data_IF_601434112029
#
_entry.id   IF_601434112029
#
_cell.length_a   1.000
_cell.length_b   1.000
_cell.length_c   1.000
_cell.angle_alpha   90.00
_cell.angle_beta   90.00
_cell.angle_gamma   90.00
#
_symmetry.space_group_name_H-M   'P 1'
#
loop_
_entity.id
_entity.type
_entity.pdbx_description
1 polymer ?
#
# COMPACT_ATOMS: atom_id res chain seq x y z
N UNK A 1 24.23 8.61 26.63
CA UNK A 1 23.65 7.86 26.11
C UNK A 1 23.54 7.93 24.62
N UNK A 2 23.88 7.32 23.11
CA UNK A 2 23.88 7.40 21.79
C UNK A 2 23.00 8.19 21.47
N UNK A 3 22.72 9.28 20.67
CA UNK A 3 21.48 9.79 20.29
C UNK A 3 20.23 8.66 19.21
N UNK A 4 20.96 8.04 18.37
CA UNK A 4 20.15 6.78 17.83
C UNK A 4 19.12 6.19 18.85
N UNK A 5 20.26 5.95 20.20
CA UNK A 5 19.49 5.09 20.94
C UNK A 5 18.09 6.03 22.16
N UNK A 6 17.60 7.05 21.75
CA UNK A 6 17.28 8.74 22.74
C UNK A 6 16.04 8.43 21.86
N UNK A 7 16.18 8.22 20.47
CA UNK A 7 15.05 8.01 19.45
C UNK A 7 14.57 6.99 19.28
N UNK A 8 15.04 5.79 19.41
CA UNK A 8 14.78 4.87 19.54
C UNK A 8 13.46 4.18 20.74
N UNK A 9 13.61 4.54 22.04
CA UNK A 9 13.07 4.75 23.33
C UNK A 9 12.28 5.75 22.95
N UNK A 10 12.20 7.10 22.72
CA UNK A 10 11.30 7.97 22.71
C UNK A 10 10.36 7.20 21.64
N UNK A 11 10.27 7.05 20.80
CA UNK A 11 9.63 5.76 20.05
C UNK A 11 8.59 5.15 20.20
N UNK A 12 9.09 4.40 21.18
CA UNK A 12 8.99 3.10 21.96
C UNK A 12 7.97 3.75 22.80
N UNK A 13 8.25 4.64 23.93
CA UNK A 13 7.50 5.20 24.79
C UNK A 13 6.34 5.85 24.63
N UNK A 14 6.49 6.48 23.29
CA UNK A 14 5.26 7.31 22.60
C UNK A 14 4.84 6.38 21.94
N UNK A 15 4.77 5.23 21.73
CA UNK A 15 3.41 3.57 21.21
C UNK A 15 3.10 3.80 22.56
N UNK A 16 3.84 2.98 23.86
CA UNK A 16 3.28 3.06 25.20
C UNK A 16 2.24 3.48 25.63
N UNK A 17 2.81 4.64 25.48
CA UNK A 17 1.72 5.74 25.41
C UNK A 17 0.32 6.29 24.55
N UNK A 18 0.37 6.19 23.47
CA UNK A 18 -0.65 5.75 22.87
C UNK A 18 -1.68 4.39 22.87
N UNK A 19 -0.38 3.78 23.07
CA UNK A 19 -1.86 1.97 23.74
C UNK A 19 -2.34 2.50 24.87
N UNK A 20 -1.89 3.15 26.22
CA UNK A 20 -2.31 3.24 27.28
C UNK A 20 -3.76 3.90 26.85
N UNK A 21 -3.46 5.73 26.09
CA UNK A 21 -4.90 6.77 25.77
C UNK A 21 -5.98 5.38 25.06
N UNK A 22 -5.38 4.58 23.77
CA UNK A 22 -6.50 3.68 23.23
C UNK A 22 -7.29 3.21 24.41
N UNK A 23 -6.17 2.11 25.01
CA UNK A 23 -7.08 1.44 26.44
C UNK A 23 -7.92 1.82 27.28
N UNK A 24 -7.33 3.25 27.78
CA UNK A 24 -8.32 4.03 28.33
C UNK A 24 -9.69 4.81 27.59
N UNK A 25 -9.73 4.56 26.15
CA UNK A 25 -10.50 5.25 25.65
C UNK A 25 -11.91 3.75 25.23
N UNK A 26 -10.78 2.95 24.84
CA UNK A 26 -11.66 1.75 24.66
C UNK A 26 -12.93 1.12 25.80
N UNK A 27 -11.69 1.15 27.42
CA UNK A 27 -12.70 0.75 28.11
C UNK A 27 -13.87 1.84 28.54
N UNK A 28 -13.43 2.91 28.37
CA UNK A 28 -14.71 4.12 28.43
C UNK A 28 -16.20 3.54 27.43
N UNK A 29 -15.77 3.62 26.43
CA UNK A 29 -16.85 3.08 25.12
C UNK A 29 -17.17 2.19 25.24
N UNK A 30 -16.68 0.78 25.17
CA UNK A 30 -17.03 -0.52 25.25
C UNK A 30 -17.53 -1.19 26.65
N UNK A 31 -16.75 -0.67 27.84
CA UNK A 31 -17.04 -1.50 28.69
C UNK A 31 -18.38 -1.94 29.36
N UNK A 32 -19.29 -0.79 29.32
CA UNK A 32 -20.83 -1.03 29.33
C UNK A 32 -21.81 -1.43 28.79
N UNK A 33 -21.40 -1.14 27.14
CA UNK A 33 -22.55 -1.98 26.51
C UNK A 33 -21.86 -3.52 26.47
N UNK A 34 -20.50 -4.04 26.56
CA UNK A 34 -20.41 -5.29 26.27
C UNK A 34 -21.20 -6.03 27.68
N UNK A 35 -20.81 -5.01 29.30
CA UNK A 35 -21.51 -6.07 30.31
C UNK A 35 -23.21 -5.85 30.11
N UNK A 36 -23.68 -5.14 29.62
CA UNK A 36 -25.41 -4.63 29.22
C UNK A 36 -25.37 -5.84 28.23
N UNK A 37 -24.69 -6.12 27.23
CA UNK A 37 -25.21 -7.40 26.09
C UNK A 37 -24.95 -8.56 26.84
N UNK A 38 -23.79 -8.77 27.96
CA UNK A 38 -23.51 -9.88 28.50
C UNK A 38 -24.53 -10.24 29.29
N UNK A 39 -25.31 -9.27 30.07
CA UNK A 39 -26.73 -9.48 31.02
C UNK A 39 -27.49 -9.87 29.87
N UNK A 40 -28.13 -9.25 29.25
CA UNK A 40 -29.14 -9.61 28.40
C UNK A 40 -28.61 -11.11 27.65
N UNK A 41 -28.10 -11.11 26.90
CA UNK A 41 -27.24 -12.88 26.19
C UNK A 41 -27.95 -13.57 27.33
N UNK A 42 -27.42 -13.53 28.79
CA UNK A 42 -27.34 -14.69 29.62
C UNK A 42 -28.86 -14.80 29.69
N UNK A 43 -29.74 -13.66 29.86
CA UNK A 43 -31.18 -13.94 30.27
C UNK A 43 -31.87 -14.44 29.05
N UNK A 44 -31.81 -14.17 27.96
CA UNK A 44 -32.13 -14.67 27.03
C UNK A 44 -31.72 -16.12 26.77
N UNK A 45 -30.31 -16.73 27.32
CA UNK A 45 -30.53 -17.98 27.50
C UNK A 45 -31.06 -18.76 28.09
N UNK A 46 -31.09 -18.24 29.51
CA UNK A 46 -31.96 -18.79 31.04
C UNK A 46 -33.49 -18.70 30.48
N UNK A 47 -34.05 -17.67 29.31
CA UNK A 47 -35.47 -17.72 29.06
C UNK A 47 -35.55 -19.30 28.13
N UNK A 48 -34.54 -18.79 26.94
CA UNK A 48 -34.95 -20.81 26.01
C UNK A 48 -34.73 -21.92 26.63
N UNK A 49 -33.88 -21.92 27.67
CA UNK A 49 -33.26 -22.88 28.06
C UNK A 49 -35.01 -23.39 29.03
N UNK A 50 -35.48 -22.06 29.79
CA UNK A 50 -36.63 -22.63 30.33
C UNK A 50 -37.79 -23.25 29.71
N UNK A 51 -37.94 -22.19 28.67
CA UNK A 51 -39.30 -22.17 27.78
C UNK A 51 -39.23 -23.54 27.05
N UNK A 52 -38.16 -24.14 26.71
CA UNK A 52 -37.82 -25.55 25.61
C UNK A 52 -37.41 -26.28 26.55
N UNK A 53 -37.38 -26.72 27.71
CA UNK A 53 -36.75 -27.65 28.98
C UNK A 53 -35.37 -28.61 28.85
N UNK A 54 -34.28 -27.51 28.04
CA UNK A 54 -33.26 -27.75 27.86
C UNK A 54 -32.25 -27.93 29.01
N UNK A 55 -31.59 -29.31 29.16
CA UNK A 55 -30.18 -29.70 29.80
C UNK A 55 -29.13 -28.37 30.20
N UNK A 56 -28.28 -28.19 30.69
CA UNK A 56 -27.23 -27.40 30.31
C UNK A 56 -26.08 -27.66 29.49
N UNK A 57 -26.07 -29.46 29.38
CA UNK A 57 -24.82 -29.61 28.65
C UNK A 57 -25.71 -29.87 26.70
N UNK A 58 -26.97 -30.04 26.82
CA UNK A 58 -27.70 -30.04 25.23
C UNK A 58 -28.09 -28.65 25.00
N UNK A 59 -27.95 -27.60 25.77
CA UNK A 59 -27.80 -26.31 25.04
C UNK A 59 -26.45 -26.03 25.06
N UNK A 60 -25.32 -26.75 25.40
CA UNK A 60 -23.43 -26.21 25.32
C UNK A 60 -23.59 -26.39 23.86
N UNK A 61 -24.07 -28.05 23.70
CA UNK A 61 -23.83 -28.90 22.33
C UNK A 61 -24.72 -28.30 21.58
N UNK A 62 -25.56 -27.88 21.79
CA UNK A 62 -26.57 -26.59 20.62
C UNK A 62 -25.90 -25.22 20.63
N UNK A 63 -25.08 -25.30 21.21
CA UNK A 63 -24.10 -23.86 21.32
C UNK A 63 -22.82 -24.32 20.21
N UNK A 64 -22.16 -25.41 20.61
CA UNK A 64 -21.33 -25.68 19.62
C UNK A 64 -21.23 -25.60 18.31
N UNK A 65 -22.68 -26.62 17.89
CA UNK A 65 -23.30 -26.57 16.99
C UNK A 65 -23.49 -25.68 16.11
N UNK A 66 -24.43 -24.58 16.58
CA UNK A 66 -24.32 -23.23 15.90
C UNK A 66 -23.21 -22.24 15.40
N UNK A 67 -22.67 -22.55 16.60
CA UNK A 67 -20.85 -22.05 16.21
C UNK A 67 -19.83 -22.35 14.83
N UNK A 68 -19.77 -24.18 15.26
CA UNK A 68 -19.28 -24.80 13.73
C UNK A 68 -20.18 -24.40 12.36
N UNK A 69 -21.06 -24.30 12.57
CA UNK A 69 -22.30 -24.14 11.08
C UNK A 69 -22.44 -22.52 10.59
N UNK A 70 -21.97 -21.76 11.77
CA UNK A 70 -21.60 -20.24 10.96
C UNK A 70 -21.43 -19.62 9.83
N UNK A 71 -19.58 -20.59 10.00
CA UNK A 71 -19.21 -20.66 8.37
C UNK A 71 -19.37 -20.53 7.49
N UNK A 72 -20.52 -21.83 7.50
CA UNK A 72 -21.42 -22.70 6.38
C UNK A 72 -23.18 -21.62 6.20
N UNK A 73 -23.19 -20.71 7.06
CA UNK A 73 -24.39 -19.87 6.44
C UNK A 73 -24.21 -19.44 5.35
N UNK A 74 -23.02 -18.87 5.45
CA UNK A 74 -22.37 -18.17 4.08
C UNK A 74 -22.62 -18.55 2.80
N UNK A 75 -22.66 -19.86 2.74
CA UNK A 75 -22.47 -21.04 1.57
C UNK A 75 -21.15 -21.76 1.28
N UNK A 76 -21.05 -22.18 0.29
CA UNK A 76 -19.84 -23.32 -0.03
C UNK A 76 -18.44 -21.76 -0.07
N UNK A 77 -17.50 -21.24 0.47
CA UNK A 77 -16.58 -20.78 0.97
C UNK A 77 -15.85 -21.38 0.06
N UNK A 78 -14.71 -22.82 0.16
CA UNK A 78 -14.19 -23.51 -0.87
C UNK A 78 -14.57 -23.92 -1.94
N UNK A 79 -14.65 -22.93 -3.13
CA UNK A 79 -14.93 -22.84 -4.24
C UNK A 79 -13.34 -22.21 -4.98
N UNK A 80 -13.19 -22.36 -6.50
CA UNK A 80 -12.32 -21.46 -6.63
C UNK A 80 -12.48 -19.73 -6.18
N UNK A 81 -13.96 -19.05 -6.23
CA UNK A 81 -14.21 -17.77 -5.61
C UNK A 81 -13.40 -17.27 -4.57
N UNK A 82 -14.04 -18.54 -4.18
CA UNK A 82 -13.69 -17.89 -1.97
C UNK A 82 -12.86 -18.57 -1.98
N UNK A 83 -11.76 -19.48 -2.74
CA UNK A 83 -10.13 -19.81 -2.50
C UNK A 83 -9.53 -18.61 -2.70
N UNK A 84 -9.72 -18.19 -4.08
CA UNK A 84 -8.90 -16.91 -4.48
C UNK A 84 -9.63 -16.07 -3.38
N UNK A 85 -10.85 -15.41 -2.74
CA UNK A 85 -10.35 -14.24 -1.87
C UNK A 85 -9.94 -14.51 -1.06
N UNK A 86 -10.11 -15.83 -0.15
CA UNK A 86 -9.01 -16.22 1.02
C UNK A 86 -7.56 -16.04 0.97
N UNK A 87 -6.97 -16.36 -1.05
CA UNK A 87 -5.63 -16.23 -1.26
C UNK A 87 -5.39 -14.50 -1.08
N UNK A 88 -6.13 -13.86 -1.64
CA UNK A 88 -6.19 -12.24 -1.56
C UNK A 88 -5.32 -11.86 0.20
N UNK A 89 -6.85 -12.62 1.59
CA UNK A 89 -6.96 -11.79 2.34
C UNK A 89 -5.41 -12.61 3.15
N UNK A 90 -4.67 -13.76 2.65
CA UNK A 90 -3.65 -13.93 3.70
C UNK A 90 -2.44 -13.32 2.89
N UNK A 91 -2.20 -13.06 1.28
CA UNK A 91 -1.13 -12.34 1.20
C UNK A 91 -0.93 -10.49 1.38
N UNK A 92 -2.86 -9.89 1.33
CA UNK A 92 -2.30 -8.66 2.04
C UNK A 92 -2.70 -8.65 3.55
N UNK A 93 -2.43 -9.97 4.11
CA UNK A 93 -1.77 -9.45 5.74
C UNK A 93 -3.66 -9.40 6.07
N UNK A 94 -5.10 -8.88 5.93
CA UNK A 94 -6.04 -8.70 6.30
C UNK A 94 -6.63 -9.11 6.91
N UNK A 95 -6.66 -11.08 6.52
CA UNK A 95 -6.97 -12.19 7.46
C UNK A 95 -8.64 -12.17 8.10
N UNK A 96 -9.66 -11.31 7.54
CA UNK A 96 -10.57 -11.49 8.40
C UNK A 96 -11.48 -12.71 8.89
N UNK A 97 -10.88 -13.74 8.95
CA UNK A 97 -11.44 -14.93 9.80
C UNK A 97 -12.75 -15.46 9.49
N UNK A 98 -13.54 -14.99 8.52
CA UNK A 98 -14.90 -15.21 8.47
C UNK A 98 -14.52 -17.11 7.63
N UNK A 99 -13.54 -17.44 7.21
CA UNK A 99 -13.01 -18.73 6.30
C UNK A 99 -11.32 -18.91 6.50
N UNK A 100 -11.38 -20.47 7.00
CA UNK A 100 -10.02 -20.66 7.65
C UNK A 100 -9.84 -22.25 7.26
N UNK A 101 -8.43 -22.20 7.33
CA UNK A 101 -8.05 -24.07 6.73
C UNK A 101 -8.49 -24.67 7.43
N UNK A 102 -9.60 -25.90 7.35
CA UNK A 102 -10.19 -26.45 8.70
C UNK A 102 -8.88 -27.99 8.41
N UNK A 103 -8.04 -28.13 7.54
CA UNK A 103 -7.39 -29.31 7.35
C UNK A 103 -5.79 -29.09 8.08
N UNK A 104 -5.45 -29.96 8.61
CA UNK A 104 -3.68 -29.47 9.23
C UNK A 104 -2.54 -28.91 7.34
N UNK A 105 -3.35 -30.38 6.54
CA UNK A 105 -2.62 -29.94 5.29
C UNK A 105 -2.68 -28.65 4.53
N UNK A 106 -3.96 -28.12 4.81
CA UNK A 106 -4.33 -26.56 4.66
C UNK A 106 -3.44 -25.72 5.70
N UNK A 107 -3.18 -25.80 6.31
CA UNK A 107 -2.94 -24.91 7.44
C UNK A 107 -1.48 -24.70 7.34
N UNK A 108 -0.40 -26.25 6.80
CA UNK A 108 0.49 -25.90 6.47
C UNK A 108 0.76 -25.39 4.79
N UNK A 109 -0.06 -25.67 4.14
CA UNK A 109 0.24 -24.82 2.95
C UNK A 109 0.32 -23.08 3.08
N UNK A 110 -1.20 -22.90 3.76
CA UNK A 110 -1.03 -21.36 4.40
C UNK A 110 0.19 -20.98 4.95
N UNK A 111 0.89 -21.47 5.88
CA UNK A 111 1.74 -20.56 6.22
C UNK A 111 3.13 -20.62 5.57
N UNK A 112 3.09 -21.67 4.18
CA UNK A 112 4.28 -21.11 3.02
C UNK A 112 4.23 -20.36 2.23
N UNK A 113 2.58 -20.63 1.85
CA UNK A 113 2.08 -19.40 0.58
C UNK A 113 2.51 -17.63 1.81
N UNK A 114 2.07 -17.93 2.57
CA UNK A 114 2.13 -16.78 4.00
C UNK A 114 3.56 -16.34 3.33
N UNK A 115 4.41 -17.34 3.93
CA UNK A 115 5.83 -16.70 3.94
C UNK A 115 6.37 -16.28 2.75
N UNK A 116 6.35 -16.76 1.19
CA UNK A 116 6.41 -15.95 0.37
C UNK A 116 5.52 -14.91 -0.13
N UNK A 117 4.45 -15.08 0.00
CA UNK A 117 3.27 -13.77 -0.45
C UNK A 117 3.46 -12.75 0.13
N UNK A 118 3.61 -12.72 1.43
CA UNK A 118 3.49 -11.59 2.18
C UNK A 118 5.07 -10.61 1.27
N UNK A 119 6.10 -11.33 1.48
CA UNK A 119 7.22 -9.99 0.66
C UNK A 119 6.47 -9.46 -0.37
N UNK A 120 6.48 -10.80 -1.71
CA UNK A 120 5.99 -10.73 -2.64
C UNK A 120 5.01 -9.22 -3.10
N UNK A 121 3.55 -9.41 -1.89
CA UNK A 121 2.87 -8.50 -2.42
C UNK A 121 3.40 -7.38 -2.09
N UNK A 122 4.37 -6.92 -0.97
CA UNK A 122 4.74 -5.83 0.01
C UNK A 122 5.47 -5.26 -1.55
N UNK A 123 6.07 -5.91 -1.74
CA UNK A 123 7.12 -5.78 -2.99
C UNK A 123 6.41 -4.84 -4.36
N UNK A 124 5.37 -5.24 -4.79
CA UNK A 124 4.49 -5.18 -5.63
C UNK A 124 3.60 -4.14 -5.48
N UNK A 125 3.17 -4.24 -4.17
CA UNK A 125 2.57 -2.47 -3.65
C UNK A 125 3.91 -1.38 -3.30
N UNK A 126 4.75 -1.83 -3.02
CA UNK A 126 5.99 -0.95 -3.18
C UNK A 126 5.83 0.04 -5.13
N UNK A 127 6.08 -1.05 -5.54
CA UNK A 127 6.22 -0.87 -6.90
C UNK A 127 5.36 0.06 -7.89
N UNK A 128 3.91 -0.26 -7.43
CA UNK A 128 3.08 0.16 -7.80
C UNK A 128 2.20 1.40 -7.45
N UNK A 129 2.87 1.78 -5.85
CA UNK A 129 2.38 2.85 -5.45
C UNK A 129 3.23 3.85 -5.85
N UNK A 130 4.48 3.53 -6.26
CA UNK A 130 5.52 4.62 -6.66
C UNK A 130 4.67 5.13 -8.07
N UNK A 131 4.70 4.26 -9.22
CA UNK A 131 3.78 4.62 -10.12
C UNK A 131 2.47 5.63 -10.49
N UNK A 132 1.77 5.11 -9.49
CA UNK A 132 0.71 5.62 -9.18
C UNK A 132 0.98 7.22 -8.65
N UNK A 133 1.58 7.28 -7.70
CA UNK A 133 2.45 8.75 -7.41
C UNK A 133 3.01 9.32 -8.22
N UNK A 134 3.81 8.97 -8.90
CA UNK A 134 3.81 9.48 -10.62
C UNK A 134 3.28 10.17 -11.41
N UNK A 135 1.64 8.46 -11.45
CA UNK A 135 0.32 9.62 -12.10
C UNK A 135 0.04 10.78 -11.54
N UNK A 136 -0.37 10.40 -10.34
CA UNK A 136 -1.43 11.46 -9.08
C UNK A 136 -0.14 12.80 -9.83
N UNK A 137 0.86 12.87 -9.41
CA UNK A 137 1.69 14.01 -10.62
C UNK A 137 1.47 14.53 -11.49
N UNK A 138 1.42 13.74 -12.48
CA UNK A 138 1.38 14.19 -13.79
C UNK A 138 0.10 14.62 -14.37
N UNK A 139 -0.74 14.27 -13.58
CA UNK A 139 -2.23 14.54 -13.41
C UNK A 139 -2.28 16.04 -12.68
N UNK A 140 -2.36 16.40 -11.91
CA UNK A 140 -1.69 17.30 -10.90
C UNK A 140 -1.18 18.58 -11.59
N UNK A 141 0.25 17.99 -12.40
CA UNK A 141 0.74 19.01 -12.84
C UNK A 141 -0.27 19.39 -14.43
N UNK A 142 -1.08 18.67 -15.27
CA UNK A 142 -1.79 18.43 -16.01
C UNK A 142 -2.83 19.83 -15.71
N UNK A 143 -3.84 19.52 -14.64
CA UNK A 143 -5.02 20.31 -13.87
C UNK A 143 -4.28 21.87 -13.85
N UNK A 144 -2.83 21.85 -13.55
CA UNK A 144 -2.68 23.13 -12.92
C UNK A 144 -2.50 23.80 -14.26
N UNK A 145 -1.99 23.45 -15.20
CA UNK A 145 -1.26 23.21 -16.88
C UNK A 145 -3.04 24.11 -17.35
N UNK A 146 -4.04 23.32 -17.23
CA UNK A 146 -5.06 23.28 -17.49
C UNK A 146 -6.16 24.78 -17.09
N UNK A 147 -5.98 25.10 -15.39
CA UNK A 147 -6.53 26.26 -14.63
C UNK A 147 -5.42 27.20 -15.09
N UNK A 148 -4.72 27.39 -16.20
CA UNK A 148 -3.40 28.47 -16.42
C UNK A 148 -2.55 29.27 -15.00
N UNK A 149 -2.15 28.30 -14.21
CA UNK A 149 -1.76 28.69 -12.66
C UNK A 149 -0.12 29.15 -13.25
N UNK A 150 0.26 30.47 -13.02
CA UNK A 150 1.56 31.18 -13.55
C UNK A 150 2.55 30.51 -12.78
N UNK A 151 2.28 29.73 -11.62
CA UNK A 151 3.26 28.79 -11.09
C UNK A 151 3.24 27.11 -10.47
N UNK A 152 3.82 26.25 -11.80
CA UNK A 152 3.62 24.81 -11.56
C UNK A 152 4.32 24.14 -10.68
N UNK A 153 4.95 24.43 -9.80
CA UNK A 153 5.51 23.62 -8.45
C UNK A 153 4.84 22.78 -8.04
N UNK A 154 5.03 21.11 -8.00
CA UNK A 154 4.16 20.71 -7.02
C UNK A 154 5.05 20.38 -6.21
N UNK A 155 4.78 20.83 -4.81
CA UNK A 155 5.60 20.66 -3.15
C UNK A 155 5.05 19.33 -2.95
N UNK A 156 5.85 18.76 -2.23
CA UNK A 156 5.50 17.59 -1.23
C UNK A 156 4.44 17.74 -0.41
N UNK A 157 4.26 18.98 0.21
CA UNK A 157 2.71 18.89 0.62
C UNK A 157 1.38 18.89 -0.46
N UNK A 158 1.49 19.53 -1.54
CA UNK A 158 0.38 18.91 -2.22
C UNK A 158 0.28 17.68 -2.81
N UNK A 159 1.46 16.86 -2.91
CA UNK A 159 1.09 15.92 -2.72
C UNK A 159 0.72 14.85 -1.53
N UNK A 160 0.89 15.20 -0.47
CA UNK A 160 0.47 14.51 0.49
C UNK A 160 -1.01 15.34 0.80
N UNK A 161 -1.30 16.48 0.37
CA UNK A 161 -2.94 16.72 0.47
C UNK A 161 -3.55 15.65 -0.52
N UNK A 162 -3.19 15.61 -2.10
CA UNK A 162 -3.96 14.90 -2.98
C UNK A 162 -3.90 13.46 -2.72
N UNK A 163 -2.96 12.69 -1.50
CA UNK A 163 -2.93 11.68 -1.35
C UNK A 163 -4.01 11.11 -0.08
N UNK A 164 -4.20 12.14 0.84
CA UNK A 164 -5.31 11.87 1.80
C UNK A 164 -6.68 12.59 1.12
N UNK A 165 -6.75 12.90 -0.42
CA UNK A 165 -8.27 13.11 -0.68
C UNK A 165 -8.25 11.57 -1.37
N UNK A 166 -7.12 11.29 -2.45
CA UNK A 166 -7.50 10.42 -2.88
C UNK A 166 -7.58 8.78 -1.59
N UNK A 167 -7.34 8.58 -0.55
CA UNK A 167 -7.35 7.68 0.08
C UNK A 167 -8.74 8.00 0.36
N UNK A 168 -9.48 9.23 0.90
CA UNK A 168 -10.61 9.28 1.35
C UNK A 168 -11.74 8.90 0.39
N UNK A 169 -11.41 9.55 -1.04
CA UNK A 169 -12.11 9.37 -2.05
C UNK A 169 -11.89 7.48 -2.31
N UNK A 170 -11.36 6.70 -2.28
CA UNK A 170 -11.20 5.62 -2.60
C UNK A 170 -12.44 4.81 -1.40
N UNK A 171 -12.07 5.42 0.22
CA UNK A 171 -13.07 4.82 0.78
C UNK A 171 -14.48 5.19 0.92
N UNK A 172 -14.72 6.54 0.75
CA UNK A 172 -16.23 6.96 0.31
C UNK A 172 -16.80 6.10 -0.85
N UNK A 173 -16.33 6.32 -1.88
CA UNK A 173 -16.79 5.17 -3.51
C UNK A 173 -16.92 3.62 -2.85
N UNK A 174 -16.05 3.31 -1.94
CA UNK A 174 -16.50 1.76 -1.75
C UNK A 174 -17.30 1.79 -0.74
N UNK A 175 -17.56 2.91 0.14
CA UNK A 175 -18.37 3.19 0.99
C UNK A 175 -20.20 2.64 0.38
N UNK A 176 -20.43 3.82 -0.86
CA UNK A 176 -20.67 3.83 -1.81
C UNK A 176 -21.77 2.28 -2.17
N UNK A 177 -20.43 1.57 -3.07
CA UNK A 177 -21.08 0.63 -3.36
C UNK A 177 -21.25 -0.35 -2.79
N UNK A 178 -20.35 -1.07 -1.61
CA UNK A 178 -20.86 -1.73 -0.80
C UNK A 178 -22.26 -1.82 0.40
N UNK A 179 -22.57 -0.26 0.42
CA UNK A 179 -24.11 -0.22 1.06
C UNK A 179 -24.83 -0.49 -0.30
N UNK A 180 -24.58 -0.25 -1.02
CA UNK A 180 -25.45 -0.57 -2.06
C UNK A 180 -25.62 -2.09 -2.40
N UNK A 181 -24.79 -3.04 -2.36
CA UNK A 181 -24.77 -4.53 -2.97
C UNK A 181 -24.93 -5.05 -1.42
N UNK A 182 -24.39 -4.93 -0.07
CA UNK A 182 -25.08 -5.76 1.15
C UNK A 182 -26.08 -4.90 2.07
N UNK A 183 -26.51 -4.17 0.94
CA UNK A 183 -27.32 -3.31 2.32
C UNK A 183 -27.43 -2.53 3.78
N UNK A 184 -25.56 -2.53 3.59
CA UNK A 184 -25.20 -1.36 4.92
C UNK A 184 -25.48 -0.36 5.04
N UNK A 185 -25.87 -0.10 6.48
CA UNK A 185 -25.45 1.66 6.40
C UNK A 185 -24.18 2.34 5.67
N UNK A 186 -23.89 2.93 5.05
CA UNK A 186 -22.92 3.90 4.74
C UNK A 186 -21.95 3.78 5.59
N UNK A 187 -22.34 4.08 6.91
CA UNK A 187 -21.35 4.63 7.92
C UNK A 187 -20.65 2.95 8.03
N UNK A 188 -21.48 1.90 8.46
CA UNK A 188 -20.93 -0.01 8.15
C UNK A 188 -20.39 -0.31 7.16
N UNK A 189 -20.47 0.56 5.76
CA UNK A 189 -19.50 0.16 4.77
C UNK A 189 -18.18 0.75 4.27
N UNK A 190 -18.51 2.43 4.90
CA UNK A 190 -16.94 2.84 5.40
C UNK A 190 -16.02 2.38 5.98
N UNK A 191 -16.78 1.60 7.39
CA UNK A 191 -15.86 1.15 8.41
C UNK A 191 -15.51 -0.01 7.96
N UNK A 192 -16.05 -0.76 7.12
CA UNK A 192 -15.19 -1.92 6.88
C UNK A 192 -14.51 -1.55 5.39
N UNK A 193 -14.65 -0.38 4.76
CA UNK A 193 -13.76 -0.42 3.77
C UNK A 193 -12.28 0.02 4.30
N UNK A 194 -12.54 0.84 5.67
CA UNK A 194 -11.36 1.44 6.62
C UNK A 194 -10.53 0.21 7.41
N UNK A 195 -10.89 -0.42 7.79
CA UNK A 195 -10.74 -1.73 8.37
C UNK A 195 -10.02 -2.81 7.08
N UNK A 196 -10.16 -3.10 6.39
CA UNK A 196 -10.34 -3.62 4.99
C UNK A 196 -8.80 -3.36 4.13
N UNK A 197 -8.39 -1.83 3.98
CA UNK A 197 -7.71 -1.24 2.93
C UNK A 197 -6.28 -0.92 4.01
N UNK A 198 -6.88 -0.73 5.82
CA UNK A 198 -5.81 -1.02 6.71
C UNK A 198 -5.34 -1.97 7.09
N UNK A 199 -5.78 -3.09 6.63
CA UNK A 199 -5.31 -4.42 7.07
C UNK A 199 -5.47 -5.01 8.42
N UNK A 200 -5.94 -4.62 9.04
CA UNK A 200 -6.81 -5.07 9.96
C UNK A 200 -8.14 -5.98 10.21
N UNK A 201 -8.60 -5.88 9.23
CA UNK A 201 -9.57 -7.18 8.62
C UNK A 201 -10.19 -7.92 10.29
N UNK A 202 -10.84 -7.15 11.14
CA UNK A 202 -11.78 -7.73 12.07
C UNK A 202 -12.04 -9.13 11.89
N UNK A 203 -13.26 -8.94 10.35
CA UNK A 203 -13.98 -9.80 10.24
C UNK A 203 -15.91 -9.33 10.77
N UNK A 204 -15.83 -8.53 11.37
CA UNK A 204 -17.02 -8.10 11.53
C UNK A 204 -18.04 -8.10 10.69
N UNK A 205 -17.74 -7.26 9.57
CA UNK A 205 -18.12 -6.76 8.24
C UNK A 205 -17.31 -7.52 6.92
N UNK A 206 -17.96 -8.71 6.07
CA UNK A 206 -17.26 -9.19 5.46
C UNK A 206 -18.02 -8.90 4.22
N UNK A 207 -17.49 -8.31 2.67
CA UNK A 207 -18.29 -8.51 1.51
C UNK A 207 -18.46 -9.76 1.22
N UNK A 208 -20.07 -10.41 0.31
CA UNK A 208 -19.62 -11.29 -0.43
C UNK A 208 -20.11 -12.41 0.49
N UNK A 209 -20.58 -12.48 1.91
CA UNK A 209 -20.89 -13.40 2.61
C UNK A 209 -22.70 -13.44 2.51
N UNK A 210 -23.35 -12.82 1.83
CA UNK A 210 -24.90 -12.62 1.83
C UNK A 210 -25.17 -13.65 0.69
N UNK A 211 -26.02 -14.81 0.95
CA UNK A 211 -26.70 -15.11 -0.08
C UNK A 211 -26.14 -15.83 -1.14
N UNK A 212 -25.07 -16.32 -0.82
CA UNK A 212 -24.05 -17.38 -2.14
C UNK A 212 -23.53 -16.38 -3.08
N UNK A 213 -23.74 -14.99 -3.00
CA UNK A 213 -23.21 -14.01 -3.38
C UNK A 213 -21.59 -13.72 -3.86
N UNK A 214 -20.55 -15.06 -3.72
CA UNK A 214 -19.63 -15.83 -3.91
C UNK A 214 -19.59 -16.89 -5.36
N UNK A 215 -20.86 -17.53 -5.72
CA UNK A 215 -21.02 -18.03 -7.01
C UNK A 215 -22.01 -17.66 -7.79
N UNK A 216 -23.12 -16.73 -7.29
CA UNK A 216 -24.16 -16.21 -8.11
C UNK A 216 -23.85 -14.84 -8.46
N UNK A 217 -23.10 -14.03 -8.32
CA UNK A 217 -22.86 -12.88 -8.32
C UNK A 217 -21.26 -12.26 -8.60
N UNK A 218 -21.24 -12.96 -10.18
CA UNK A 218 -19.58 -12.81 -10.46
C UNK A 218 -18.95 -11.43 -10.91
N UNK A 219 -19.71 -10.18 -11.27
CA UNK A 219 -19.59 -9.35 -11.46
C UNK A 219 -19.26 -8.94 -10.00
N UNK A 220 -20.15 -8.82 -9.41
CA UNK A 220 -19.75 -8.08 -7.94
C UNK A 220 -18.30 -8.67 -6.95
N UNK A 221 -18.22 -10.34 -7.21
CA UNK A 221 -16.70 -10.44 -6.83
C UNK A 221 -15.42 -10.04 -7.28
N UNK A 222 -16.25 -10.34 -9.12
CA UNK A 222 -14.69 -9.13 -9.32
C UNK A 222 -14.30 -7.66 -9.13
N UNK A 223 -15.54 -6.98 -9.02
CA UNK A 223 -15.56 -5.74 -8.32
C UNK A 223 -14.67 -5.93 -6.85
N UNK A 224 -15.38 -6.71 -6.17
CA UNK A 224 -14.82 -6.31 -4.69
C UNK A 224 -13.51 -7.07 -4.76
N UNK A 225 -12.85 -7.60 -5.56
CA UNK A 225 -11.30 -8.12 -5.60
C UNK A 225 -10.15 -6.99 -6.43
N UNK A 226 -11.25 -6.22 -7.31
CA UNK A 226 -10.37 -5.30 -8.01
C UNK A 226 -10.25 -3.80 -6.68
N UNK A 227 -11.48 -3.87 -6.27
CA UNK A 227 -11.44 -2.47 -5.24
C UNK A 227 -10.42 -3.06 -3.90
N UNK A 228 -10.39 -4.01 -3.88
CA UNK A 228 -9.55 -4.22 -2.43
C UNK A 228 -8.00 -4.26 -2.43
N UNK A 229 -7.79 -4.90 -4.08
CA UNK A 229 -6.66 -4.33 -5.14
C UNK A 229 -6.10 -3.09 -5.53
N UNK A 230 -6.79 -2.37 -5.69
CA UNK A 230 -6.20 -0.88 -6.38
C UNK A 230 -6.60 0.00 -4.42
N UNK A 231 -7.33 -0.35 -4.13
CA UNK A 231 -7.41 0.18 -2.59
C UNK A 231 -6.44 0.03 -1.35
N UNK A 232 -6.13 -1.16 -1.82
CA UNK A 232 -4.70 -1.33 -1.19
C UNK A 232 -3.40 -0.47 -1.93
N UNK A 233 -3.14 -0.79 -2.90
CA UNK A 233 -2.33 0.13 -3.91
C UNK A 233 -2.36 1.57 -3.79
N UNK A 234 -3.51 2.52 -3.28
CA UNK A 234 -4.24 4.05 -2.93
C UNK A 234 -3.48 3.92 -1.57
N UNK A 235 -3.76 3.18 -0.70
CA UNK A 235 -2.80 3.46 0.97
C UNK A 235 -1.59 3.06 0.87
N UNK A 236 -1.35 2.22 -0.13
CA UNK A 236 0.05 1.99 -0.05
C UNK A 236 0.70 3.27 -0.74
N UNK A 237 0.61 3.39 -1.40
CA UNK A 237 1.48 4.83 -2.05
C UNK A 237 1.29 5.74 -1.23
N UNK A 238 0.28 6.41 -0.32
CA UNK A 238 0.12 6.93 0.54
C UNK A 238 0.97 6.69 1.57
N UNK A 239 1.17 5.90 2.53
CA UNK A 239 1.98 5.13 3.21
C UNK A 239 2.85 5.15 2.99
N UNK A 240 4.26 5.02 1.27
CA UNK A 240 4.91 5.15 0.72
C UNK A 240 5.55 6.59 0.99
N UNK A 241 5.04 6.88 0.89
CA UNK A 241 5.17 9.09 0.54
C UNK A 241 5.53 9.25 2.02
N UNK A 242 4.48 8.96 3.14
CA UNK A 242 4.61 9.74 4.41
C UNK A 242 5.88 8.66 4.88
N UNK A 243 6.46 7.72 5.22
CA UNK A 243 7.37 6.44 5.68
C UNK A 243 8.24 7.03 4.86
N UNK A 244 8.76 6.80 3.67
CA UNK A 244 9.82 7.09 2.74
C UNK A 244 10.08 8.66 3.36
N UNK A 245 9.67 9.57 3.94
CA UNK A 245 9.81 11.12 4.71
C UNK A 245 10.45 10.50 5.86
N UNK A 246 9.95 9.95 6.37
CA UNK A 246 10.20 9.97 7.96
C UNK A 246 11.80 8.92 8.07
N UNK A 247 11.54 7.99 7.26
CA UNK A 247 13.21 7.14 6.95
C UNK A 247 14.30 7.68 6.60
N UNK A 248 13.91 8.83 5.17
CA UNK A 248 14.86 9.59 5.00
C UNK A 248 15.28 10.49 6.32
N UNK A 249 14.32 11.18 7.13
CA UNK A 249 15.02 12.12 7.70
C UNK A 249 15.78 11.91 8.83
N UNK A 250 15.49 9.88 9.14
CA UNK A 250 16.32 9.39 9.69
C UNK A 250 17.84 9.32 10.07
N UNK A 251 17.62 8.95 8.13
CA UNK A 251 19.29 8.33 7.65
C UNK A 251 20.07 9.50 7.17
N UNK A 252 19.22 11.01 7.31
CA UNK A 252 20.23 12.15 7.19
C UNK A 252 20.72 12.97 8.16
N UNK A 253 20.69 11.93 9.52
CA UNK A 253 20.76 12.59 10.59
C UNK A 253 22.52 12.82 11.19
N UNK A 254 23.70 11.18 11.02
CA UNK A 254 24.51 10.43 11.00
C UNK A 254 25.61 11.75 9.46
N UNK A 255 24.83 12.37 8.60
CA UNK A 255 25.70 12.63 7.48
C UNK A 255 25.59 14.31 8.14
N UNK A 256 24.47 14.91 8.70
CA UNK A 256 24.35 16.48 9.49
C UNK A 256 25.07 16.29 10.71
N UNK A 257 25.56 15.33 11.36
CA UNK A 257 26.07 15.52 12.50
C UNK A 257 27.49 15.52 12.20
N UNK A 258 27.80 15.08 11.39
CA UNK A 258 29.57 14.93 10.77
C UNK A 258 30.09 16.15 9.79
N UNK A 259 28.90 17.11 9.38
CA UNK A 259 29.58 18.48 9.22
C UNK A 259 29.99 19.67 10.30
N UNK A 260 30.91 20.06 10.12
CA UNK A 260 31.57 21.10 11.06
C UNK A 260 30.83 22.04 10.78
N UNK A 261 30.68 23.03 11.81
CA UNK A 261 29.63 24.26 11.73
C UNK A 261 30.41 24.98 10.78
N UNK A 262 29.71 25.84 9.93
CA UNK A 262 30.10 26.91 9.20
C UNK A 262 30.50 27.75 9.90
N UNK A 263 31.17 28.61 9.28
CA UNK A 263 32.13 29.87 10.38
C UNK A 263 31.22 30.78 9.69
N UNK A 264 30.16 31.24 10.64
CA UNK A 264 29.27 32.64 10.70
C UNK A 264 29.90 33.67 10.32
N UNK A 265 29.94 34.29 8.94
CA UNK A 265 31.14 35.62 8.40
C UNK A 265 30.21 36.80 9.37
N UNK A 266 30.96 37.52 10.18
CA UNK A 266 30.14 38.60 10.96
C UNK A 266 30.42 39.48 9.69
N UNK A 267 29.43 40.76 9.58
CA UNK A 267 29.36 41.66 8.48
C UNK A 267 29.50 41.77 7.03
N UNK A 268 28.42 42.07 6.08
CA UNK A 268 28.78 42.67 5.20
C UNK A 268 28.72 44.22 5.02
N UNK A 269 29.33 45.23 5.30
CA UNK A 269 28.97 46.67 5.05
C UNK A 269 28.40 46.44 3.75
N UNK A 270 27.30 47.54 3.63
CA UNK A 270 26.72 47.97 2.44
C UNK A 270 27.56 49.17 1.66
N UNK A 271 27.87 48.88 0.66
CA UNK A 271 28.88 49.71 -0.41
C UNK A 271 28.27 50.29 -1.57
N UNK A 272 27.73 51.16 -1.97
CA UNK A 272 27.84 51.80 -3.51
C UNK A 272 28.86 51.47 -4.25
N UNK A 273 28.34 51.66 -5.66
CA UNK A 273 28.81 51.60 -6.94
C UNK A 273 30.45 51.91 -7.08
N UNK A 274 30.76 51.49 -8.29
CA UNK A 274 31.17 52.18 -9.18
C UNK A 274 31.69 50.89 -10.40
N UNK A 275 31.61 51.64 -11.44
CA UNK A 275 32.18 51.12 -12.80
C UNK A 275 33.59 50.62 -13.38
N UNK A 276 33.73 49.43 -13.47
CA UNK A 276 34.70 49.72 -15.17
C UNK A 276 34.81 47.99 -15.51
N UNK A 277 35.41 47.96 -16.86
CA UNK A 277 35.56 46.16 -16.55
C UNK A 277 36.99 46.48 -17.60
N UNK A 278 37.90 45.07 -17.28
CA UNK A 278 38.33 44.44 -18.41
C UNK A 278 39.60 43.03 -18.02
N UNK A 279 39.72 41.81 -18.17
CA UNK A 279 40.31 40.69 -18.62
C UNK A 279 41.03 39.92 -17.52
N UNK A 280 41.18 38.89 -18.21
CA UNK A 280 41.68 37.36 -17.88
C UNK A 280 42.21 37.41 -17.13
N UNK A 281 42.44 35.97 -15.85
CA UNK A 281 43.51 35.34 -15.98
C UNK A 281 42.73 33.95 -14.81
N UNK A 282 43.44 32.40 -15.72
CA UNK A 282 42.86 31.74 -14.71
C UNK A 282 44.07 31.25 -13.71
N UNK A 283 43.41 30.58 -12.68
CA UNK A 283 43.45 29.03 -12.71
C UNK A 283 43.30 29.00 -10.88
N UNK A 284 42.42 27.79 -11.27
CA UNK A 284 42.91 26.52 -9.97
C UNK A 284 42.41 26.46 -8.70
N UNK A 285 41.27 25.80 -8.10
CA UNK A 285 41.51 24.97 -6.99
C UNK A 285 39.91 25.01 -6.49
N UNK A 286 39.12 23.52 -6.01
CA UNK A 286 38.31 22.69 -5.60
C UNK A 286 37.02 22.92 -6.19
N UNK A 287 37.03 20.98 -7.05
CA UNK A 287 36.18 20.54 -7.37
C UNK A 287 35.65 19.49 -5.93
N UNK A 288 34.22 19.80 -5.79
CA UNK A 288 33.75 18.37 -4.99
C UNK A 288 32.44 18.57 -5.09
N UNK A 289 31.54 17.87 -5.05
CA UNK A 289 29.97 17.43 -5.04
C UNK A 289 28.83 17.58 -5.64
N UNK A 290 28.94 19.07 -6.40
CA UNK A 290 28.12 19.05 -7.70
C UNK A 290 27.94 18.23 -9.00
N UNK A 291 29.13 17.52 -9.48
CA UNK A 291 28.96 16.96 -10.40
C UNK A 291 28.23 15.37 -10.61
N UNK A 292 28.04 14.99 -9.73
CA UNK A 292 27.55 13.62 -10.10
C UNK A 292 25.92 13.46 -10.12
N UNK A 293 25.29 14.59 -9.49
CA UNK A 293 23.82 14.50 -9.79
C UNK A 293 23.58 14.90 -11.06
N UNK A 294 24.20 15.99 -11.57
CA UNK A 294 23.80 16.19 -13.46
C UNK A 294 24.58 15.48 -14.31
N UNK A 295 25.16 14.31 -14.13
CA UNK A 295 25.93 13.60 -14.71
C UNK A 295 24.57 11.74 -15.05
N UNK A 296 23.67 11.71 -13.56
CA UNK A 296 22.70 10.80 -13.72
C UNK A 296 21.57 11.27 -14.52
N UNK A 297 20.85 13.15 -14.36
CA UNK A 297 20.28 13.41 -15.04
C UNK A 297 20.36 13.15 -16.83
N UNK A 298 21.69 13.48 -17.11
CA UNK A 298 21.94 13.52 -18.89
C UNK A 298 22.01 11.95 -19.11
N UNK A 299 22.23 10.77 -18.42
CA UNK A 299 22.41 9.39 -18.79
C UNK A 299 20.97 8.58 -18.96
N UNK A 300 20.13 8.95 -17.83
CA UNK A 300 18.86 8.59 -17.96
C UNK A 300 17.85 9.30 -19.60
N UNK A 301 18.66 10.70 -19.93
CA UNK A 301 17.85 11.15 -21.16
C UNK A 301 18.05 10.17 -22.40
N UNK A 302 19.25 9.89 -22.68
CA UNK A 302 19.59 8.80 -23.69
C UNK A 302 19.33 7.42 -24.42
N UNK A 303 17.84 6.98 -23.48
CA UNK A 303 17.86 5.66 -23.16
C UNK A 303 16.29 4.83 -23.48
N UNK A 304 15.60 6.26 -24.90
CA UNK A 304 14.37 5.48 -25.04
C UNK A 304 14.83 5.02 -26.73
N UNK A 305 14.86 4.38 -27.43
CA UNK A 305 14.06 4.17 -28.62
C UNK A 305 15.37 3.98 -29.38
N UNK A 306 15.80 2.50 -29.89
CA UNK A 306 16.08 2.08 -31.29
C UNK A 306 15.49 2.69 -32.78
N UNK A 307 16.54 2.53 -33.40
CA UNK A 307 16.31 2.80 -34.62
C UNK A 307 16.79 1.29 -35.60
N UNK A 308 16.28 1.06 -36.40
CA UNK A 308 16.94 -0.52 -37.26
C UNK A 308 17.68 -0.78 -38.12
N UNK A 309 18.83 -1.50 -38.14
CA UNK A 309 20.06 -1.67 -38.74
C UNK A 309 19.66 -1.53 -40.13
N UNK A 310 20.85 -0.18 -40.98
CA UNK A 310 21.10 -0.23 -42.25
C UNK A 310 21.69 -0.80 -42.84
N UNK A 311 21.30 -1.92 -43.77
CA UNK A 311 21.84 -3.11 -44.35
C UNK A 311 22.96 -2.21 -45.65
N UNK A 312 23.57 -3.48 -46.07
CA UNK A 312 25.33 -3.29 -46.63
C UNK A 312 24.68 -2.78 -47.86
N UNK A 313 25.83 -2.24 -48.71
CA UNK A 313 25.66 -1.80 -50.03
C UNK A 313 26.09 -2.54 -50.97
N UNK A 314 24.57 -2.01 -51.94
CA UNK A 314 24.61 -3.22 -53.26
C UNK A 314 25.73 -2.04 -54.26
N UNK A 315 26.74 -2.49 -54.81
CA UNK A 315 27.74 -2.74 -55.91
C UNK A 315 27.10 -3.38 -56.73
N UNK A 316 27.02 -2.76 -58.05
CA UNK A 316 26.38 -3.90 -59.55
C UNK A 316 27.86 -3.55 -60.42
N UNK A 317 28.19 -4.78 -61.01
CA UNK A 317 29.02 -4.67 -61.72
C UNK A 317 29.89 -5.99 -62.02
N UNK A 318 29.40 -7.25 -62.74
CA UNK A 318 30.23 -7.84 -63.95
C UNK A 318 31.10 -8.95 -63.80
N UNK A 319 30.74 -9.79 -64.03
CA UNK A 319 30.92 -11.33 -64.85
C UNK A 319 30.91 -12.47 -64.21
N UNK A 320 30.05 -13.61 -64.90
CA UNK A 320 30.14 -14.83 -65.49
C UNK A 320 30.58 -15.78 -64.38
N UNK A 321 30.75 -17.37 -64.72
CA UNK A 321 30.47 -18.51 -64.02
C UNK A 321 31.74 -19.42 -64.14
N UNK A 322 31.84 -20.21 -63.59
CA UNK A 322 32.60 -21.96 -63.77
C UNK A 322 32.97 -22.54 -62.52
N UNK A 323 32.60 -23.30 -62.51
CA UNK A 323 32.86 -25.49 -62.59
C UNK A 323 33.72 -25.64 -61.43
N UNK A 324 33.77 -26.77 -60.58
CA UNK A 324 34.48 -27.11 -59.60
C UNK A 324 33.87 -27.87 -58.40
N UNK A 325 33.58 -29.02 -57.96
CA UNK A 325 33.46 -30.30 -57.71
C UNK A 325 34.34 -30.55 -56.12
N UNK A 326 34.13 -31.68 -55.63
CA UNK A 326 34.65 -32.27 -54.71
C UNK A 326 34.23 -31.53 -53.25
N UNK A 327 34.42 -32.85 -52.60
CA UNK A 327 34.00 -33.21 -51.49
C UNK A 327 34.44 -34.13 -50.43
N UNK A 328 33.81 -34.56 -49.24
CA UNK A 328 33.76 -35.46 -47.80
C UNK A 328 34.32 -34.99 -47.21
N UNK A 329 33.99 -34.66 -45.98
CA UNK A 329 34.86 -35.60 -44.63
C UNK A 329 35.66 -34.50 -43.90
N UNK A 330 35.71 -33.86 -42.69
CA UNK A 330 35.42 -34.42 -40.96
C UNK A 330 34.69 -33.78 -40.23
#
# INVERSE_FOLDING_TARGET
MRRPSVRAAGLVLCTLCYLLVGAAVFDALESEAESGRRRLLVQKRGALRRKFGFSAEDYRELERLARQAEPHRAGRQWKFPGSFYFAITVITTIGYGHAAPGTDSGKVFCMFYALLGIPLTLVTFQSLGERLNAVVRRLLLAAKRCLCLRWTCVSTENLVVAGLLACAATLALGAVAFSHFEGWTFFHAYYYCFITLTTIGFGDFVALQSGEALQRKLPYVAFSFLYILLGLTVIGAFLNLVVLRFLAASADWPERAARPPSPCRPGAPESRGLWLPHRLARSVGSASVSCHVHKLERCARDNLGFSPPSSPGVVRGGQAPRLGARRKSI
#
